data_IF_419934718598
#
_entry.id   IF_419934718598
#
_cell.length_a   1.000
_cell.length_b   1.000
_cell.length_c   1.000
_cell.angle_alpha   90.00
_cell.angle_beta   90.00
_cell.angle_gamma   90.00
#
_symmetry.space_group_name_H-M   'P 1'
#
loop_
_entity.id
_entity.type
_entity.pdbx_description
1 polymer ?
#
# COMPACT_ATOMS: atom_id res chain seq x y z
N UNK A 1 -8.01 -1.57 21.89
CA UNK A 1 -7.09 -2.15 21.23
C UNK A 1 -5.96 -1.43 20.34
N UNK A 2 -5.27 -1.99 20.41
CA UNK A 2 -4.33 -1.43 19.46
C UNK A 2 -4.14 -2.44 17.95
N UNK A 3 -3.86 -0.96 17.01
CA UNK A 3 -4.05 -1.37 15.54
C UNK A 3 -2.71 -1.25 15.23
N UNK A 4 -2.07 -2.23 14.45
CA UNK A 4 -0.52 -2.30 14.16
C UNK A 4 -1.44 -2.71 12.40
N UNK A 5 -0.51 -1.81 11.50
CA UNK A 5 -0.28 -1.58 9.96
C UNK A 5 1.22 -2.71 9.77
N UNK A 6 0.38 -3.64 8.84
CA UNK A 6 1.88 -4.07 8.00
C UNK A 6 2.82 -3.08 7.16
N UNK A 7 3.99 -3.21 7.65
CA UNK A 7 4.83 -2.38 6.95
C UNK A 7 5.49 -3.43 6.29
N UNK A 8 6.57 -2.77 4.88
CA UNK A 8 7.49 -3.23 3.99
C UNK A 8 8.99 -2.91 4.08
N UNK A 9 9.60 -3.69 3.99
CA UNK A 9 11.44 -3.22 3.64
C UNK A 9 11.72 -4.11 2.04
N UNK A 10 10.64 -4.17 1.23
CA UNK A 10 11.07 -4.95 -0.04
C UNK A 10 11.63 -3.85 -1.22
N UNK A 11 12.36 -4.28 -2.26
CA UNK A 11 12.69 -3.79 -3.07
C UNK A 11 11.48 -3.15 -4.01
N UNK A 12 10.01 -3.58 -4.20
CA UNK A 12 8.88 -3.04 -4.80
C UNK A 12 7.57 -2.40 -4.08
N UNK A 13 7.34 -0.93 -4.41
CA UNK A 13 6.79 -0.43 -3.89
C UNK A 13 5.47 -0.76 -3.91
N UNK A 14 5.08 -1.42 -4.64
CA UNK A 14 3.53 -2.10 -5.14
C UNK A 14 3.15 -2.78 -3.65
N UNK A 15 4.52 -3.55 -2.80
CA UNK A 15 3.65 -3.86 -1.19
C UNK A 15 3.46 -2.39 -0.39
N UNK A 16 3.95 -1.37 -0.44
CA UNK A 16 3.29 -0.50 0.44
C UNK A 16 1.95 0.37 -0.07
N UNK A 17 1.62 -0.19 -1.61
CA UNK A 17 0.03 0.53 -1.71
C UNK A 17 -0.92 -0.57 -1.08
N UNK A 18 -0.66 -1.84 -0.78
CA UNK A 18 -1.27 -2.28 0.41
C UNK A 18 -1.18 -2.09 1.73
N UNK A 19 -0.31 -1.49 2.06
CA UNK A 19 -0.15 -0.97 3.24
C UNK A 19 -1.07 0.74 3.31
N UNK A 20 -1.25 1.03 2.28
CA UNK A 20 -1.88 2.56 2.40
C UNK A 20 -3.18 2.44 1.89
N UNK A 21 -3.92 1.04 1.49
CA UNK A 21 -5.12 0.77 0.97
C UNK A 21 -5.56 0.21 2.52
N UNK A 22 -4.56 -0.49 3.13
CA UNK A 22 -4.94 -0.72 4.15
C UNK A 22 -5.26 0.11 5.76
N UNK A 23 -4.47 1.36 5.53
CA UNK A 23 -4.29 2.42 6.72
C UNK A 23 -5.93 2.88 6.35
N UNK A 24 -6.19 3.31 4.74
CA UNK A 24 -7.52 3.82 4.22
C UNK A 24 -8.89 3.25 5.22
N UNK A 25 -8.75 1.94 5.79
CA UNK A 25 -9.74 1.11 6.17
C UNK A 25 -9.70 1.26 7.67
N UNK A 26 -8.78 1.62 8.46
CA UNK A 26 -8.41 1.60 9.45
C UNK A 26 -9.03 2.98 10.48
N UNK A 27 -9.90 3.33 11.57
CA UNK A 27 -9.54 4.00 12.25
C UNK A 27 -8.94 4.57 12.71
N UNK A 28 -7.99 4.21 12.99
CA UNK A 28 -6.72 4.51 13.45
C UNK A 28 -5.67 3.60 13.50
N UNK A 29 -4.23 4.20 13.24
CA UNK A 29 -2.90 2.83 13.00
C UNK A 29 -1.80 3.79 14.64
N UNK A 30 -1.56 2.12 15.57
CA UNK A 30 -1.08 2.57 17.03
C UNK A 30 0.39 2.30 16.24
N UNK A 31 0.70 1.63 15.15
CA UNK A 31 2.40 1.39 14.42
C UNK A 31 2.00 0.65 13.48
N UNK A 32 2.97 0.37 12.87
CA UNK A 32 3.66 -0.14 12.17
C UNK A 32 4.27 -1.50 12.44
N UNK A 33 4.42 -2.81 11.54
CA UNK A 33 4.44 -3.89 12.06
C UNK A 33 5.16 -4.67 10.78
N UNK A 34 6.29 -4.97 10.89
CA UNK A 34 7.27 -5.51 9.73
C UNK A 34 6.55 -7.08 8.97
N UNK A 35 6.02 -7.15 7.93
CA UNK A 35 5.57 -8.09 8.04
C UNK A 35 6.58 -9.16 7.45
N UNK A 36 8.22 -8.88 7.29
CA UNK A 36 9.24 -9.96 6.80
C UNK A 36 10.24 -10.08 8.89
N UNK A 37 9.45 -9.44 9.67
CA UNK A 37 9.63 -9.54 11.14
C UNK A 37 8.50 -10.14 12.27
N UNK A 38 7.59 -10.42 11.43
CA UNK A 38 6.30 -10.57 11.91
C UNK A 38 6.61 -11.49 13.22
N UNK A 39 6.77 -13.38 13.08
CA UNK A 39 6.87 -13.71 13.92
C UNK A 39 7.75 -13.21 14.59
N UNK A 40 9.12 -12.91 15.04
CA UNK A 40 9.69 -12.19 16.04
C UNK A 40 9.49 -10.90 16.53
N UNK A 41 8.44 -10.38 16.38
CA UNK A 41 7.58 -9.71 16.86
C UNK A 41 7.75 -9.16 18.64
N UNK A 42 8.41 -8.71 19.66
CA UNK A 42 7.89 -8.35 20.88
C UNK A 42 6.68 -7.41 21.20
N UNK A 43 5.29 -7.99 20.91
CA UNK A 43 4.58 -6.88 21.16
C UNK A 43 3.85 -7.08 22.74
N UNK A 44 4.18 -5.99 23.65
CA UNK A 44 3.55 -5.61 24.52
C UNK A 44 1.79 -5.99 24.86
N UNK A 45 1.05 -5.86 24.14
CA UNK A 45 0.12 -5.84 24.14
C UNK A 45 -0.45 -6.56 22.76
N UNK A 46 -1.64 -7.15 22.66
CA UNK A 46 -2.82 -7.94 21.51
C UNK A 46 -2.49 -6.51 20.24
N UNK A 47 -2.89 -6.94 19.24
CA UNK A 47 -2.40 -6.09 18.46
C UNK A 47 -3.31 -6.47 17.31
N UNK A 48 -4.62 -5.74 16.82
CA UNK A 48 -5.54 -5.93 15.76
C UNK A 48 -4.51 -5.54 14.60
N UNK A 49 -4.36 -7.00 13.19
CA UNK A 49 -3.88 -6.63 12.23
C UNK A 49 -4.74 -7.14 10.84
N UNK A 50 -4.64 -6.53 10.25
CA UNK A 50 -5.73 -6.79 8.96
C UNK A 50 -4.37 -7.59 7.94
N UNK A 51 -4.87 -9.01 7.98
CA UNK A 51 -3.78 -9.93 7.51
C UNK A 51 -3.29 -9.43 5.59
N UNK A 52 -3.41 -8.62 4.66
CA UNK A 52 -3.34 -7.72 3.33
C UNK A 52 -1.40 -8.20 3.34
N UNK A 53 -1.32 -9.41 2.55
CA UNK A 53 -0.43 -9.23 1.98
C UNK A 53 -0.14 -10.44 1.42
N UNK A 54 1.05 -10.99 0.33
CA UNK A 54 2.19 -12.08 0.22
C UNK A 54 3.03 -12.52 1.52
N UNK A 55 2.79 -13.54 1.88
CA UNK A 55 3.34 -14.27 2.69
C UNK A 55 4.67 -15.43 2.50
N UNK A 56 5.51 -15.66 2.48
CA UNK A 56 6.53 -16.98 1.69
C UNK A 56 7.78 -16.55 2.59
N UNK A 57 8.21 -15.50 3.30
CA UNK A 57 9.95 -15.86 3.95
C UNK A 57 10.13 -15.90 5.08
N UNK A 58 9.19 -16.33 5.80
CA UNK A 58 9.42 -16.75 7.07
C UNK A 58 9.25 -17.90 7.05
N UNK A 59 9.98 -18.93 6.71
CA UNK A 59 9.83 -20.88 6.89
C UNK A 59 9.39 -21.09 8.28
N UNK A 60 8.62 -21.60 8.10
CA UNK A 60 7.99 -22.04 9.38
C UNK A 60 7.12 -21.75 10.39
N UNK A 61 7.59 -20.54 10.63
CA UNK A 61 7.15 -19.74 12.05
C UNK A 61 5.72 -18.43 11.26
N UNK A 62 4.48 -19.14 11.91
CA UNK A 62 3.43 -18.17 12.02
C UNK A 62 3.46 -16.84 12.75
N UNK A 63 2.60 -15.94 12.20
CA UNK A 63 2.59 -14.53 13.01
C UNK A 63 2.59 -14.99 14.65
N UNK A 64 3.40 -13.95 15.38
CA UNK A 64 3.36 -13.73 16.90
C UNK A 64 1.73 -13.89 17.43
N UNK A 65 1.66 -14.56 18.46
CA UNK A 65 0.91 -15.00 19.07
C UNK A 65 -0.21 -13.53 19.77
N UNK A 66 0.57 -12.44 19.95
CA UNK A 66 -0.18 -11.12 19.77
C UNK A 66 -0.93 -10.55 19.11
N UNK A 67 -0.51 -10.79 17.67
CA UNK A 67 -1.09 -10.62 16.83
C UNK A 67 -2.55 -11.17 16.81
N UNK A 68 -3.81 -10.51 16.80
CA UNK A 68 -5.46 -10.54 16.46
C UNK A 68 -5.11 -10.71 14.87
N UNK A 69 -5.23 -11.32 14.31
CA UNK A 69 -5.89 -11.37 12.65
C UNK A 69 -7.21 -11.08 12.19
N UNK A 70 -7.27 -10.37 11.06
CA UNK A 70 -8.17 -10.48 10.16
C UNK A 70 -7.93 -10.64 8.79
N UNK A 71 -8.55 -11.69 8.35
CA UNK A 71 -7.80 -12.38 7.11
C UNK A 71 -8.47 -11.77 5.71
N UNK A 72 -8.09 -10.78 4.58
CA UNK A 72 -8.26 -10.18 3.58
C UNK A 72 -7.37 -10.01 3.05
N UNK A 73 -7.24 -10.40 1.50
CA UNK A 73 -6.44 -9.84 0.40
C UNK A 73 -4.87 -10.85 0.98
N UNK A 74 -5.38 -12.64 1.72
CA UNK A 74 -4.22 -12.82 2.37
C UNK A 74 -3.95 -13.32 1.13
N UNK A 75 -2.31 -13.21 0.40
CA UNK A 75 -1.91 -14.30 -0.59
C UNK A 75 -0.78 -15.24 0.13
N UNK A 76 -0.88 -16.63 -0.07
CA UNK A 76 -0.13 -17.79 0.18
C UNK A 76 0.66 -18.23 -0.23
N UNK A 77 1.66 -17.95 -0.32
CA UNK A 77 2.90 -17.65 -1.36
C UNK A 77 4.39 -18.58 -1.65
N UNK A 78 3.74 -20.12 -0.87
CA UNK A 78 4.18 -20.85 -1.52
C UNK A 78 4.15 -22.25 -0.76
N UNK A 79 4.86 -23.19 -1.50
CA UNK A 79 4.27 -24.55 -1.05
C UNK A 79 5.41 -24.97 0.70
N UNK A 80 6.36 -23.96 1.02
CA UNK A 80 6.72 -24.49 2.00
C UNK A 80 5.65 -23.90 3.35
N UNK A 81 4.94 -22.97 2.85
CA UNK A 81 4.05 -22.51 4.41
C UNK A 81 2.60 -23.37 4.45
N UNK A 82 2.92 -24.71 3.41
CA UNK A 82 2.00 -26.04 4.22
C UNK A 82 2.45 -26.87 5.19
N UNK A 83 3.46 -26.31 5.54
CA UNK A 83 4.27 -27.08 6.20
C UNK A 83 4.49 -26.28 7.46
N UNK A 84 4.61 -26.69 8.95
CA UNK A 84 5.04 -26.20 10.06
C UNK A 84 3.71 -25.54 10.88
N UNK A 85 3.92 -23.91 11.42
CA UNK A 85 3.23 -23.69 12.19
C UNK A 85 1.68 -22.92 11.31
N UNK A 86 2.09 -22.67 10.19
CA UNK A 86 1.26 -21.67 9.07
C UNK A 86 0.02 -22.46 9.40
N UNK A 87 -0.51 -23.73 8.91
CA UNK A 87 -1.75 -24.38 8.68
C UNK A 87 -2.13 -24.46 9.98
N UNK A 88 -1.57 -24.52 11.06
CA UNK A 88 -2.62 -24.56 12.87
C UNK A 88 -2.67 -23.09 13.27
N UNK A 89 -1.80 -22.31 12.55
CA UNK A 89 -2.34 -20.45 13.00
C UNK A 89 -3.65 -20.50 12.42
N UNK A 90 -3.53 -20.26 10.27
CA UNK A 90 -4.60 -20.33 9.97
C UNK A 90 -6.13 -21.05 10.02
N UNK A 91 -5.97 -21.86 10.54
CA UNK A 91 -7.09 -22.93 11.17
C UNK A 91 -7.69 -22.42 12.44
N UNK A 92 -6.95 -21.24 13.32
CA UNK A 92 -7.98 -20.58 14.25
C UNK A 92 -8.41 -19.41 14.09
N UNK A 93 -8.10 -19.13 12.98
CA UNK A 93 -8.67 -17.73 12.37
C UNK A 93 -9.44 -17.74 10.67
N UNK A 94 -9.80 -19.18 10.50
CA UNK A 94 -10.67 -19.60 9.46
C UNK A 94 -12.09 -18.91 9.24
N UNK A 95 -12.73 -18.58 8.54
CA UNK A 95 -12.33 -18.66 7.27
C UNK A 95 -11.12 -17.44 7.07
N UNK A 96 -10.76 -18.18 5.74
CA UNK A 96 -9.46 -17.12 5.51
C UNK A 96 -9.90 -16.36 3.92
N UNK A 97 -9.92 -14.77 4.22
CA UNK A 97 -9.91 -14.24 3.18
C UNK A 97 -8.76 -14.08 2.11
N UNK A 98 -8.61 -14.53 1.19
CA UNK A 98 -7.86 -14.67 0.48
C UNK A 98 -7.44 -13.90 -0.94
N UNK A 99 -6.59 -13.69 -1.51
CA UNK A 99 -5.69 -12.52 -2.79
C UNK A 99 -6.94 -13.27 -3.95
N UNK A 100 -6.22 -14.13 -3.61
CA UNK A 100 -6.16 -15.01 -5.23
C UNK A 100 -7.16 -16.19 -5.23
N UNK A 101 -7.50 -16.82 -6.21
CA UNK A 101 -8.02 -17.99 -6.43
C UNK A 101 -7.29 -19.21 -6.32
N UNK A 102 -6.23 -19.17 -6.58
CA UNK A 102 -4.80 -20.16 -6.30
C UNK A 102 -4.49 -19.98 -4.51
N UNK A 103 -4.62 -19.15 -3.83
CA UNK A 103 -4.20 -19.34 -2.66
C UNK A 103 -5.51 -19.89 -1.99
N UNK A 104 -7.13 -19.35 -2.30
CA UNK A 104 -8.18 -20.16 -1.82
C UNK A 104 -7.84 -21.82 -2.25
N UNK A 105 -7.82 -22.18 -3.04
CA UNK A 105 -7.38 -23.82 -3.51
C UNK A 105 -6.44 -24.64 -2.96
N UNK A 106 -5.20 -23.56 -2.37
CA UNK A 106 -4.26 -24.42 -1.57
C UNK A 106 -4.66 -24.25 -0.03
N UNK A 107 -5.22 -23.41 0.64
CA UNK A 107 -6.00 -23.42 1.85
C UNK A 107 -7.21 -24.97 1.56
N UNK A 108 -7.81 -25.07 1.28
CA UNK A 108 -8.98 -25.84 0.76
C UNK A 108 -8.54 -27.18 1.07
N UNK A 109 -7.56 -27.14 -0.01
CA UNK A 109 -6.29 -28.48 0.10
C UNK A 109 -5.88 -28.94 1.85
N UNK A 110 -5.82 -28.47 1.98
CA UNK A 110 -5.57 -28.35 3.87
C UNK A 110 -6.26 -28.49 4.57
N UNK A 111 -7.64 -28.52 4.30
CA UNK A 111 -8.62 -28.31 5.20
C UNK A 111 -8.80 -27.24 5.93
N UNK A 112 -8.03 -25.82 5.28
CA UNK A 112 -8.66 -24.68 5.94
C UNK A 112 -10.24 -24.51 5.02
N UNK A 113 -10.78 -23.42 5.82
CA UNK A 113 -12.24 -22.59 5.02
C UNK A 113 -11.47 -21.52 4.68
N UNK A 114 -11.52 -21.12 3.33
CA UNK A 114 -11.04 -19.84 2.70
C UNK A 114 -11.97 -19.57 1.64
N UNK A 115 -12.29 -17.85 1.37
CA UNK A 115 -13.01 -17.68 -0.09
C UNK A 115 -11.75 -16.29 -0.63
N UNK A 116 -12.78 -16.35 -1.69
CA UNK A 116 -11.79 -15.48 -2.72
C UNK A 116 -11.99 -13.75 -2.04
N UNK A 117 -11.28 -13.09 -1.56
CA UNK A 117 -11.98 -11.94 -1.05
C UNK A 117 -11.19 -10.61 -2.13
N UNK A 118 -10.34 -11.31 -2.80
CA UNK A 118 -9.65 -9.59 -3.90
C UNK A 118 -9.00 -9.26 -3.09
N UNK A 119 -8.22 -7.73 -3.13
CA UNK A 119 -7.23 -6.98 -3.07
C UNK A 119 -8.02 -5.80 -2.22
N UNK A 120 -7.41 -4.90 -1.31
CA UNK A 120 -8.17 -3.69 -0.70
C UNK A 120 -7.39 -2.82 -1.41
N UNK A 121 -6.44 -2.80 -2.65
CA UNK A 121 -6.11 -2.09 -3.34
C UNK A 121 -7.11 -1.70 -5.00
N UNK A 122 -8.07 -2.79 -4.92
CA UNK A 122 -9.48 -2.14 -5.71
C UNK A 122 -10.01 -1.62 -4.79
N UNK A 123 -9.72 -1.15 -4.00
CA UNK A 123 -11.10 0.01 -3.03
C UNK A 123 -10.48 1.10 -3.00
N UNK A 124 -9.02 1.52 -3.17
CA UNK A 124 -8.06 2.69 -2.88
C UNK A 124 -8.90 3.66 -3.79
N UNK A 125 -9.56 3.83 -4.26
CA UNK A 125 -10.32 5.15 -5.33
C UNK A 125 -11.62 5.04 -4.61
N UNK A 126 -11.96 4.19 -3.73
CA UNK A 126 -13.69 4.93 -3.05
C UNK A 126 -13.24 5.94 -1.81
N UNK A 127 -11.93 6.00 -1.67
CA UNK A 127 -11.55 6.99 -0.95
C UNK A 127 -10.91 8.37 -1.21
N UNK A 128 -11.02 8.59 -2.33
CA UNK A 128 -10.82 9.46 -2.96
C UNK A 128 -11.86 10.03 -3.96
N UNK A 129 -11.71 11.34 -4.26
CA UNK A 129 -12.41 11.85 -5.41
C UNK A 129 -12.31 11.71 -6.52
N UNK A 130 -13.49 11.11 -7.37
CA UNK A 130 -13.45 10.68 -8.76
C UNK A 130 -12.36 11.76 -9.84
N UNK A 131 -12.23 11.28 -10.59
CA UNK A 131 -11.56 12.28 -11.55
C UNK A 131 -12.26 11.52 -12.79
N UNK A 132 -13.23 12.84 -13.61
CA UNK A 132 -13.88 12.72 -14.77
C UNK A 132 -12.99 12.03 -15.98
N UNK A 133 -13.66 11.33 -16.89
CA UNK A 133 -12.88 10.87 -18.03
C UNK A 133 -12.17 11.98 -19.20
N UNK A 134 -12.89 12.72 -19.14
CA UNK A 134 -12.75 14.13 -20.11
C UNK A 134 -11.11 14.73 -19.04
N UNK A 135 -11.27 14.38 -17.93
CA UNK A 135 -9.66 15.25 -17.03
C UNK A 135 -8.68 14.22 -17.27
N UNK A 136 -8.55 13.20 -17.36
CA UNK A 136 -7.14 12.00 -17.67
C UNK A 136 -6.56 12.56 -18.61
N UNK A 137 -5.70 12.26 -18.33
CA UNK A 137 -4.50 12.24 -19.33
C UNK A 137 -2.98 11.52 -19.30
N UNK A 138 -2.56 11.27 -20.56
CA UNK A 138 -1.39 10.09 -20.49
C UNK A 138 -1.53 8.78 -20.39
N UNK A 139 -0.32 7.98 -21.18
CA UNK A 139 -0.56 6.85 -21.31
C UNK A 139 0.91 6.54 -20.29
N UNK A 140 0.91 5.39 -18.93
CA UNK A 140 2.09 4.84 -18.15
C UNK A 140 2.58 3.51 -18.81
N UNK A 141 3.26 3.45 -19.10
CA UNK A 141 4.16 2.08 -19.00
C UNK A 141 4.83 1.93 -18.21
N UNK A 142 4.29 0.79 -16.76
CA UNK A 142 4.75 0.73 -15.70
C UNK A 142 5.33 -0.45 -15.64
N UNK A 143 6.71 -0.38 -15.52
CA UNK A 143 7.91 -1.68 -15.09
C UNK A 143 7.61 -2.80 -16.28
N UNK A 144 7.29 -2.50 -17.81
CA UNK A 144 7.15 -3.72 -18.51
C UNK A 144 8.24 -4.17 -18.89
N UNK A 145 8.58 -5.49 -19.20
CA UNK A 145 9.38 -6.42 -19.36
C UNK A 145 9.68 -6.42 -21.12
N UNK A 146 11.03 -6.06 -21.77
CA UNK A 146 11.46 -6.06 -23.44
C UNK A 146 10.70 -6.81 -23.99
N UNK A 147 10.45 -7.64 -23.60
CA UNK A 147 9.74 -9.01 -24.46
C UNK A 147 8.50 -8.84 -24.87
N UNK A 148 7.81 -7.70 -23.67
CA UNK A 148 6.07 -7.70 -24.07
C UNK A 148 5.86 -6.50 -25.21
N UNK A 149 7.06 -5.42 -25.12
CA UNK A 149 6.98 -4.33 -26.06
C UNK A 149 6.36 -4.46 -27.51
N UNK A 150 6.64 -5.96 -28.06
CA UNK A 150 5.94 -6.31 -29.39
C UNK A 150 4.48 -6.24 -29.54
N UNK A 151 3.93 -6.64 -28.09
CA UNK A 151 2.75 -6.53 -28.48
C UNK A 151 1.67 -5.46 -28.08
N UNK A 152 2.69 -4.26 -28.22
CA UNK A 152 2.00 -2.88 -27.49
C UNK A 152 1.95 -2.23 -28.77
N UNK A 153 1.24 -1.83 -29.29
CA UNK A 153 0.86 -0.42 -30.34
C UNK A 153 2.15 0.35 -30.70
N UNK A 154 2.96 0.57 -31.73
CA UNK A 154 4.04 1.44 -31.27
C UNK A 154 3.29 3.25 -31.04
N UNK A 155 2.18 3.33 -31.45
CA UNK A 155 1.86 4.72 -30.87
C UNK A 155 1.50 4.65 -29.27
N UNK A 156 1.08 3.59 -28.84
CA UNK A 156 0.81 3.75 -27.65
C UNK A 156 2.44 3.59 -26.76
N UNK A 157 3.45 3.30 -27.52
CA UNK A 157 5.03 2.85 -27.25
C UNK A 157 5.38 4.40 -27.34
N UNK A 158 5.10 4.44 -28.45
CA UNK A 158 5.62 6.56 -28.17
C UNK A 158 5.58 7.38 -27.58
N UNK A 159 3.83 7.71 -27.53
CA UNK A 159 3.09 8.93 -26.63
C UNK A 159 3.30 7.71 -24.94
N UNK A 160 4.03 6.88 -24.87
CA UNK A 160 3.92 6.18 -22.91
C UNK A 160 5.01 6.89 -22.28
N UNK A 161 4.53 7.38 -20.89
CA UNK A 161 5.56 7.83 -19.77
C UNK A 161 5.90 6.27 -19.12
N UNK A 162 7.63 6.30 -19.76
CA UNK A 162 7.82 4.85 -18.60
C UNK A 162 7.40 5.42 -17.28
N UNK A 163 7.62 4.58 -16.30
CA UNK A 163 7.47 4.52 -14.16
C UNK A 163 8.04 3.43 -13.77
N UNK A 164 9.01 3.16 -13.08
CA UNK A 164 9.07 2.43 -12.31
C UNK A 164 8.21 2.15 -10.50
N UNK A 165 7.43 0.92 -10.04
CA UNK A 165 7.40 0.84 -8.51
C UNK A 165 8.69 0.67 -8.31
N UNK A 166 10.14 0.38 -8.61
CA UNK A 166 11.13 0.09 -8.02
C UNK A 166 11.19 0.94 -6.95
N UNK A 167 12.09 0.66 -5.76
CA UNK A 167 12.40 1.35 -4.40
C UNK A 167 13.54 2.12 -4.86
N UNK A 168 13.50 3.57 -4.92
CA UNK A 168 15.27 3.78 -4.71
C UNK A 168 15.85 3.43 -3.63
N UNK A 169 17.68 3.26 -3.64
CA UNK A 169 18.09 3.00 -2.57
C UNK A 169 17.99 3.82 -0.99
N UNK A 170 17.76 5.35 -1.54
CA UNK A 170 17.85 6.30 -0.81
C UNK A 170 17.03 6.38 0.29
N UNK A 171 15.46 5.34 0.31
CA UNK A 171 14.34 5.31 0.74
C UNK A 171 14.08 3.47 1.15
N UNK A 172 14.79 3.11 1.05
CA UNK A 172 14.70 1.38 1.08
C UNK A 172 14.40 1.35 2.63
N UNK A 173 14.78 2.04 3.46
CA UNK A 173 14.37 1.62 5.22
C UNK A 173 13.57 2.96 5.42
N UNK A 174 12.98 3.95 4.97
CA UNK A 174 12.02 4.65 4.99
C UNK A 174 10.79 4.07 5.15
N UNK A 175 10.11 3.87 5.48
CA UNK A 175 8.52 3.44 5.63
C UNK A 175 7.62 4.37 4.87
N UNK A 176 7.71 5.63 5.78
CA UNK A 176 7.03 6.96 5.10
C UNK A 176 7.05 7.70 3.87
N UNK A 177 8.33 7.53 3.79
CA UNK A 177 9.04 8.08 2.18
C UNK A 177 8.54 7.41 1.01
N UNK A 178 9.02 5.54 1.57
CA UNK A 178 7.90 4.88 0.44
C UNK A 178 6.45 5.03 0.21
N UNK A 179 6.02 4.83 1.38
CA UNK A 179 4.42 5.28 1.00
C UNK A 179 3.67 6.46 0.48
N UNK A 180 4.88 7.59 0.92
CA UNK A 180 4.64 8.86 -0.07
C UNK A 180 5.14 8.82 -1.64
N UNK A 181 5.85 7.81 -1.62
CA UNK A 181 6.27 7.75 -3.17
C UNK A 181 5.31 7.49 -4.32
N UNK A 182 4.85 6.07 -3.54
CA UNK A 182 3.65 4.91 -4.14
C UNK A 182 2.56 6.03 -4.18
N UNK A 183 2.44 6.58 -2.79
CA UNK A 183 0.97 7.72 -3.05
C UNK A 183 0.96 8.59 -4.31
N UNK A 184 2.26 9.53 -4.53
CA UNK A 184 2.25 9.91 -5.43
C UNK A 184 2.22 9.25 -7.01
N UNK A 185 3.14 8.07 -7.34
CA UNK A 185 2.64 7.39 -8.03
C UNK A 185 1.37 7.03 -8.63
N UNK A 186 0.64 6.65 -7.57
CA UNK A 186 -0.98 6.19 -7.21
C UNK A 186 -2.04 7.37 -8.11
N UNK A 187 -1.81 8.44 -7.47
CA UNK A 187 -1.97 9.95 -8.28
C UNK A 187 -2.17 10.10 -9.70
N UNK A 188 -0.86 9.49 -9.88
CA UNK A 188 -0.37 9.79 -11.52
C UNK A 188 -1.50 8.97 -12.18
N UNK A 189 -1.35 7.57 -11.72
CA UNK A 189 -2.42 6.51 -12.04
C UNK A 189 -3.99 6.74 -12.47
N UNK A 190 -4.18 7.14 -11.40
CA UNK A 190 -5.78 8.00 -11.08
C UNK A 190 -6.18 8.62 -12.05
N UNK A 191 -5.25 9.40 -12.40
CA UNK A 191 -5.28 10.90 -13.68
C UNK A 191 -5.32 9.89 -15.20
N UNK A 192 -4.81 9.05 -15.25
CA UNK A 192 -4.28 8.26 -16.60
C UNK A 192 -5.24 7.77 -17.30
N UNK A 193 -4.84 8.14 -18.53
CA UNK A 193 -5.86 7.61 -19.87
C UNK A 193 -5.63 5.94 -19.97
N UNK A 194 -4.64 5.80 -20.02
CA UNK A 194 -4.35 4.36 -20.01
C UNK A 194 -2.96 3.63 -19.24
N UNK A 195 -3.27 2.90 -18.51
CA UNK A 195 -1.99 2.18 -17.98
C UNK A 195 -1.89 1.05 -18.60
N UNK A 196 -0.42 0.45 -18.70
CA UNK A 196 -0.24 -0.91 -19.27
C UNK A 196 0.91 -1.45 -18.59
N UNK A 197 1.01 -2.35 -17.97
CA UNK A 197 2.02 -3.23 -16.68
C UNK A 197 2.16 -4.59 -16.39
N UNK A 198 3.18 -4.85 -15.85
CA UNK A 198 3.32 -6.17 -15.02
C UNK A 198 3.00 -6.31 -13.97
N UNK A 199 2.67 -5.46 -13.07
CA UNK A 199 2.73 -5.43 -11.98
C UNK A 199 1.02 -5.17 -11.58
N UNK A 200 0.60 -6.13 -10.84
CA UNK A 200 -0.49 -6.50 -9.76
C UNK A 200 -0.98 -5.45 -8.67
N UNK A 201 0.16 -4.67 -8.28
CA UNK A 201 -0.09 -3.68 -7.44
C UNK A 201 -0.12 -2.63 -7.89
N UNK A 202 0.02 -2.31 -9.35
CA UNK A 202 -0.10 -1.32 -10.51
C UNK A 202 -1.79 -1.51 -10.83
N UNK A 203 -2.01 -2.43 -11.52
CA UNK A 203 -3.49 -2.77 -12.28
C UNK A 203 -4.30 -2.82 -10.92
N UNK A 204 -4.36 -3.42 -9.65
CA UNK A 204 -5.64 -2.88 -9.40
C UNK A 204 -5.58 -2.08 -8.75
N UNK A 205 -5.12 -1.10 -8.23
CA UNK A 205 -5.57 0.31 -7.88
C UNK A 205 -6.02 0.62 -8.84
N UNK A 206 -5.52 0.65 -10.16
CA UNK A 206 -6.05 1.47 -11.38
C UNK A 206 -7.55 0.82 -11.69
N UNK A 207 -7.68 0.00 -11.31
CA UNK A 207 -9.37 -0.71 -11.70
C UNK A 207 -10.05 0.01 -10.08
N UNK A 208 -9.47 0.09 -9.24
CA UNK A 208 -10.13 0.84 -8.03
C UNK A 208 -10.28 2.34 -8.91
N UNK A 209 -9.65 3.13 -9.44
CA UNK A 209 -9.33 4.53 -9.60
C UNK A 209 -10.81 4.27 -10.96
N UNK A 210 -10.73 3.44 -11.80
CA UNK A 210 -11.92 3.69 -13.09
C UNK A 210 -10.79 3.75 -14.03
N UNK A 211 -9.62 3.56 -13.77
CA UNK A 211 -8.59 3.85 -15.06
C UNK A 211 -8.50 2.46 -15.73
N UNK A 212 -8.17 2.56 -17.12
CA UNK A 212 -8.43 1.60 -17.59
C UNK A 212 -6.84 1.10 -18.05
N UNK A 213 -6.52 -0.10 -17.70
CA UNK A 213 -5.69 -0.97 -17.93
C UNK A 213 -5.16 -2.20 -18.13
N UNK A 214 -4.42 -2.66 -18.97
CA UNK A 214 -3.47 -3.52 -19.52
C UNK A 214 -2.78 -4.30 -18.84
N UNK A 215 -2.58 -5.58 -18.67
CA UNK A 215 -1.06 -6.62 -18.16
C UNK A 215 -0.61 -7.00 -18.75
N UNK A 216 1.05 -7.18 -19.04
CA UNK A 216 1.75 -7.92 -19.49
C UNK A 216 2.42 -8.71 -18.74
N UNK A 217 2.55 -10.12 -18.73
CA UNK A 217 3.18 -10.93 -17.44
C UNK A 217 3.65 -12.29 -18.17
N UNK A 218 4.32 -12.64 -17.45
CA UNK A 218 5.87 -14.18 -17.80
C UNK A 218 4.61 -14.83 -18.24
N UNK A 219 4.04 -15.60 -18.65
CA UNK A 219 3.57 -17.34 -18.20
C UNK A 219 4.47 -17.82 -17.73
N UNK A 220 4.42 -18.01 -15.89
CA UNK A 220 4.97 -18.78 -15.07
C UNK A 220 4.38 -19.17 -14.26
N UNK A 221 4.35 -20.32 -13.17
CA UNK A 221 3.45 -20.63 -12.28
C UNK A 221 3.69 -19.45 -11.67
N UNK A 222 4.22 -18.62 -10.67
CA UNK A 222 3.98 -17.68 -10.05
C UNK A 222 3.10 -16.65 -10.22
N UNK A 223 3.80 -16.17 -11.51
CA UNK A 223 2.43 -15.10 -12.19
C UNK A 223 0.94 -15.52 -12.77
N UNK A 224 1.00 -17.05 -12.65
CA UNK A 224 -0.52 -17.27 -13.13
C UNK A 224 -0.94 -17.02 -11.49
N UNK A 225 -0.78 -17.87 -10.53
CA UNK A 225 -1.08 -17.81 -9.32
C UNK A 225 -1.32 -16.42 -8.96
N UNK A 226 -0.48 -15.23 -9.03
CA UNK A 226 -0.64 -13.91 -8.52
C UNK A 226 -1.94 -13.33 -8.82
N UNK A 227 -2.15 -13.80 -10.47
CA UNK A 227 -3.20 -13.10 -11.14
C UNK A 227 -4.46 -13.91 -11.03
N UNK A 228 -4.34 -15.24 -10.47
CA UNK A 228 -5.80 -15.75 -10.46
C UNK A 228 -7.00 -15.43 -9.79
N UNK A 229 -7.81 -15.36 -10.53
CA UNK A 229 -9.33 -15.05 -10.11
C UNK A 229 -9.06 -13.48 -10.99
N UNK A 230 -8.02 -12.45 -10.77
CA UNK A 230 -8.60 -11.40 -10.99
C UNK A 230 -8.44 -11.25 -12.70
N UNK A 231 -8.03 -12.44 -13.75
CA UNK A 231 -8.46 -12.59 -15.42
C UNK A 231 -9.52 -12.18 -15.64
N UNK A 232 -10.48 -12.86 -14.96
CA UNK A 232 -11.99 -12.80 -14.63
C UNK A 232 -12.62 -11.43 -15.64
N UNK A 233 -12.17 -10.44 -15.22
CA UNK A 233 -12.16 -8.79 -15.52
C UNK A 233 -11.58 -7.62 -15.73
N UNK A 234 -9.83 -8.01 -15.37
CA UNK A 234 -8.96 -7.36 -16.05
C UNK A 234 -8.41 -7.86 -16.96
N UNK A 235 -7.76 -7.29 -18.32
CA UNK A 235 -7.29 -8.11 -19.39
C UNK A 235 -5.78 -8.13 -18.87
N UNK A 236 -5.65 -9.65 -18.61
CA UNK A 236 -4.18 -9.81 -18.18
C UNK A 236 -3.83 -10.86 -19.00
N UNK A 237 -2.41 -10.19 -20.10
CA UNK A 237 -2.17 -11.14 -21.14
C UNK A 237 -0.34 -11.90 -20.77
N UNK A 238 -0.91 -13.11 -20.75
CA UNK A 238 0.42 -13.98 -20.65
C UNK A 238 1.20 -13.92 -21.74
N UNK A 239 2.93 -14.43 -21.80
CA UNK A 239 3.36 -14.10 -22.58
C UNK A 239 4.61 -14.81 -22.43
N UNK A 240 5.20 -15.84 -23.13
CA UNK A 240 6.54 -16.30 -23.05
C UNK A 240 6.81 -17.77 -24.13
N UNK A 241 7.74 -18.40 -23.67
CA UNK A 241 8.38 -19.59 -24.63
C UNK A 241 7.08 -20.15 -24.92
N UNK A 242 6.56 -20.07 -26.44
CA UNK A 242 5.18 -21.47 -27.12
C UNK A 242 4.14 -20.48 -26.64
N UNK A 243 3.99 -19.52 -25.63
CA UNK A 243 2.27 -18.82 -25.12
C UNK A 243 2.86 -17.29 -25.84
N UNK A 244 1.44 -17.47 -26.70
CA UNK A 244 0.79 -16.13 -27.13
C UNK A 244 0.19 -15.44 -26.32
N UNK A 245 0.56 -14.07 -26.14
CA UNK A 245 -0.77 -13.28 -25.44
C UNK A 245 -1.89 -13.20 -26.04
N UNK A 246 -3.43 -12.88 -25.70
CA UNK A 246 -4.68 -12.78 -26.60
C UNK A 246 -4.46 -11.37 -26.79
N UNK A 247 -5.59 -11.14 -28.21
CA UNK A 247 -5.20 -10.25 -28.52
C UNK A 247 -5.64 -8.97 -27.84
N UNK A 248 -5.40 -7.66 -28.04
CA UNK A 248 -5.99 -6.48 -27.06
C UNK A 248 -6.67 -5.43 -28.02
N UNK A 249 -7.79 -4.89 -27.80
CA UNK A 249 -8.96 -4.23 -28.18
C UNK A 249 -8.08 -3.06 -27.82
N UNK A 250 -6.76 -2.21 -28.23
CA UNK A 250 -6.08 -1.19 -27.96
C UNK A 250 -7.03 0.15 -28.53
N UNK A 251 -7.98 0.05 -29.38
CA UNK A 251 -9.33 0.95 -29.66
C UNK A 251 -10.32 1.30 -28.51
N UNK A 252 -10.49 0.02 -27.92
CA UNK A 252 -11.71 -0.32 -26.55
C UNK A 252 -11.10 -0.31 -25.26
N UNK A 253 -9.79 -0.09 -24.71
CA UNK A 253 -9.78 -0.51 -23.70
C UNK A 253 -10.45 0.33 -22.62
N UNK A 254 -11.07 -0.04 -21.81
CA UNK A 254 -12.40 0.34 -20.79
C UNK A 254 -12.12 -0.17 -19.37
N UNK A 255 -12.48 0.60 -18.25
CA UNK A 255 -12.09 0.40 -17.22
C UNK A 255 -13.16 -1.02 -16.82
N UNK A 256 -12.17 -1.93 -16.12
CA UNK A 256 -12.42 -3.21 -15.27
C UNK A 256 -13.52 -2.62 -14.35
N UNK A 257 -14.51 -3.45 -14.49
CA UNK A 257 -15.75 -3.64 -13.05
C UNK A 257 -15.40 -4.43 -12.11
N UNK A 258 -15.08 -3.89 -11.27
CA UNK A 258 -15.22 -4.83 -9.59
C UNK A 258 -16.39 -5.98 -9.93
N UNK A 259 -16.02 -7.22 -10.07
CA UNK A 259 -17.61 -8.12 -9.54
C UNK A 259 -18.08 -7.64 -7.87
N UNK A 260 -19.69 -7.93 -8.45
CA UNK A 260 -20.52 -7.57 -7.29
C UNK A 260 -19.76 -8.15 -5.90
N UNK A 261 -19.60 -9.80 -6.03
CA UNK A 261 -19.17 -10.56 -4.79
C UNK A 261 -18.34 -9.94 -4.22
N UNK A 262 -17.05 -9.21 -4.76
CA UNK A 262 -16.03 -8.71 -3.95
C UNK A 262 -16.30 -7.79 -3.32
N UNK A 263 -17.35 -6.92 -4.03
CA UNK A 263 -18.12 -6.03 -3.43
C UNK A 263 -19.18 -6.43 -2.05
N UNK A 264 -19.80 -7.45 -1.96
CA UNK A 264 -20.12 -8.09 -0.84
C UNK A 264 -19.17 -8.16 0.29
N UNK A 265 -17.64 -8.70 0.05
CA UNK A 265 -16.53 -9.10 0.67
C UNK A 265 -15.91 -8.35 0.90
N UNK A 266 -15.84 -6.72 0.36
CA UNK A 266 -15.72 -5.50 1.02
C UNK A 266 -16.61 -4.82 2.14
N UNK A 267 -18.04 -5.28 1.56
CA UNK A 267 -18.73 -5.06 2.80
C UNK A 267 -18.35 -5.32 4.23
N UNK A 268 -18.67 -7.09 3.84
CA UNK A 268 -18.77 -7.86 5.19
C UNK A 268 -17.20 -7.06 6.05
N UNK A 269 -15.60 -7.52 5.38
CA UNK A 269 -14.87 -6.54 5.81
C UNK A 269 -15.25 -5.48 6.84
N UNK A 270 -15.41 -4.42 6.17
CA UNK A 270 -15.73 -2.57 6.83
C UNK A 270 -17.06 -3.07 8.09
N UNK A 271 -17.69 -3.77 7.74
CA UNK A 271 -18.33 -4.43 8.89
C UNK A 271 -18.08 -4.74 9.95
N UNK A 272 -17.08 -5.86 9.64
CA UNK A 272 -16.27 -6.23 10.81
C UNK A 272 -15.29 -5.71 11.37
N UNK A 273 -14.40 -4.56 10.66
CA UNK A 273 -13.86 -3.76 11.26
C UNK A 273 -14.65 -2.64 11.93
N UNK A 274 -15.74 -2.03 11.50
CA UNK A 274 -16.60 -1.49 12.64
C UNK A 274 -16.57 -2.01 13.65
N UNK A 275 -17.17 -3.39 13.92
CA UNK A 275 -17.30 -3.77 14.92
C UNK A 275 -16.47 -4.06 16.20
N UNK A 276 -15.23 -4.04 15.62
CA UNK A 276 -14.08 -4.51 16.19
C UNK A 276 -13.59 -3.27 16.95
N UNK A 277 -13.12 -2.10 15.75
CA UNK A 277 -12.28 -0.83 16.13
C UNK A 277 -12.97 0.20 15.79
N UNK A 278 -14.39 0.61 15.78
CA UNK A 278 -15.33 1.61 15.32
C UNK A 278 -15.27 1.99 13.98
N UNK A 279 -16.27 2.83 13.57
CA UNK A 279 -16.54 2.95 12.10
C UNK A 279 -14.90 4.10 11.49
N UNK A 280 -14.96 3.69 9.93
CA UNK A 280 -14.36 4.44 9.72
C UNK A 280 -14.98 5.74 8.25
N UNK A 281 -14.79 6.73 8.87
CA UNK A 281 -16.00 8.04 8.52
C UNK A 281 -15.59 8.23 6.80
N UNK A 282 -16.27 8.33 6.08
CA UNK A 282 -16.46 8.68 4.69
C UNK A 282 -15.95 9.67 4.00
N UNK A 283 -14.63 10.23 4.52
CA UNK A 283 -13.80 11.49 4.29
C UNK A 283 -13.00 10.84 2.34
N UNK A 284 -13.83 11.36 1.40
CA UNK A 284 -12.69 11.71 -0.12
C UNK A 284 -11.58 12.45 0.16
N UNK A 285 -10.62 12.18 0.00
CA UNK A 285 -9.44 12.93 -0.27
C UNK A 285 -8.96 13.73 -1.82
N UNK A 286 -8.91 14.50 -1.75
CA UNK A 286 -8.55 15.60 -3.22
C UNK A 286 -7.28 14.55 -3.74
N UNK A 287 -6.01 14.44 -3.13
CA UNK A 287 -5.46 13.27 -3.83
C UNK A 287 -5.06 12.34 -2.55
N UNK A 288 -3.95 11.15 -3.38
CA UNK A 288 -3.39 10.07 -2.39
C UNK A 288 -2.25 10.74 -1.59
N UNK A 289 -1.19 11.72 -2.23
CA UNK A 289 -0.15 11.60 -1.66
C UNK A 289 -0.34 13.28 -0.83
N UNK A 290 0.46 13.50 0.25
CA UNK A 290 -0.28 14.49 1.41
C UNK A 290 1.00 15.41 1.91
N UNK A 291 1.73 16.82 1.66
CA UNK A 291 2.65 17.18 2.41
C UNK A 291 1.78 18.20 3.76
N UNK A 292 2.12 18.03 4.76
CA UNK A 292 1.83 18.41 5.76
C UNK A 292 2.84 19.41 6.70
N UNK A 293 2.77 20.78 6.92
CA UNK A 293 3.58 21.49 7.94
C UNK A 293 3.03 21.45 9.00
N UNK A 294 3.81 21.16 10.11
CA UNK A 294 3.63 21.49 11.39
C UNK A 294 4.10 22.62 12.37
N UNK A 295 4.12 22.74 13.11
CA UNK A 295 4.69 23.80 14.18
C UNK A 295 4.11 23.51 15.12
N UNK A 296 4.99 23.47 16.66
CA UNK A 296 4.55 22.68 17.72
C UNK A 296 5.81 23.52 18.41
N UNK A 297 5.48 23.77 19.99
CA UNK A 297 6.49 24.08 20.83
C UNK A 297 7.77 23.64 20.91
N UNK A 298 8.90 24.30 21.37
CA UNK A 298 10.52 23.62 21.31
C UNK A 298 10.23 23.51 23.21
N UNK A 299 10.49 21.81 23.11
CA UNK A 299 10.27 21.94 25.07
C UNK A 299 11.75 22.68 25.47
N UNK A 300 12.31 23.47 25.19
CA UNK A 300 13.70 24.22 25.88
C UNK A 300 14.74 23.19 25.46
N UNK A 301 14.75 23.28 23.99
CA UNK A 301 16.11 22.65 23.56
C UNK A 301 16.99 23.21 22.96
N UNK A 302 16.73 24.70 23.11
CA UNK A 302 17.44 25.68 22.92
C UNK A 302 17.27 25.87 21.45
N UNK A 303 18.69 27.34 20.24
CA UNK A 303 17.60 27.63 18.93
C UNK A 303 18.97 26.88 17.83
N UNK A 304 20.00 26.24 18.34
CA UNK A 304 20.25 25.21 17.83
C UNK A 304 19.50 23.96 16.95
N UNK A 305 19.67 23.94 15.78
CA UNK A 305 18.47 22.85 15.37
C UNK A 305 19.05 21.38 15.09
N UNK A 306 18.12 20.81 16.12
CA UNK A 306 18.11 19.03 16.42
C UNK A 306 17.91 18.48 15.40
N UNK A 307 17.05 17.10 15.86
CA UNK A 307 16.56 16.08 14.96
C UNK A 307 15.18 16.27 15.57
N UNK A 308 14.19 15.91 14.26
CA UNK A 308 12.47 15.44 14.84
C UNK A 308 12.82 13.98 14.27
N UNK A 309 12.00 13.01 14.63
CA UNK A 309 11.30 11.90 14.26
C UNK A 309 10.05 11.76 14.65
N UNK A 310 9.35 10.82 13.80
CA UNK A 310 8.15 10.15 13.58
C UNK A 310 8.68 8.68 14.38
N UNK A 311 8.40 8.21 15.42
CA UNK A 311 8.00 6.76 15.89
C UNK A 311 6.60 5.78 15.32
N UNK A 312 7.25 5.20 14.34
CA UNK A 312 6.37 4.36 13.48
C UNK A 312 6.08 3.01 14.46
N UNK A 313 6.62 3.24 15.17
CA UNK A 313 7.04 1.26 16.25
C UNK A 313 7.95 0.86 15.42
N UNK A 314 8.19 0.49 14.35
CA UNK A 314 8.91 -0.85 14.11
C UNK A 314 10.55 0.19 13.73
N UNK A 315 10.10 1.80 13.35
CA UNK A 315 11.25 2.14 12.95
C UNK A 315 10.97 3.99 13.49
N UNK A 316 12.13 4.52 13.76
CA UNK A 316 12.02 5.96 13.98
C UNK A 316 12.34 6.54 12.41
N UNK A 317 11.33 7.32 11.95
CA UNK A 317 11.74 8.13 10.80
C UNK A 317 11.98 9.77 10.85
N UNK A 318 13.22 9.84 10.53
CA UNK A 318 13.46 11.17 10.83
C UNK A 318 13.48 12.15 9.58
N UNK A 319 12.84 13.48 10.26
CA UNK A 319 13.29 14.38 9.18
C UNK A 319 13.92 15.56 9.88
N UNK A 320 14.09 16.41 8.95
CA UNK A 320 15.04 17.95 8.97
C UNK A 320 13.94 18.50 9.77
N UNK A 321 13.94 19.13 10.41
CA UNK A 321 13.17 20.80 10.53
C UNK A 321 13.36 21.74 9.71
N UNK A 322 12.39 21.94 9.23
CA UNK A 322 12.33 23.47 8.25
C UNK A 322 12.75 24.94 9.16
N UNK A 323 12.05 25.10 10.38
CA UNK A 323 12.48 26.09 11.84
C UNK A 323 12.58 25.41 12.86
N UNK A 324 13.52 25.87 13.17
CA UNK A 324 13.93 25.72 14.86
C UNK A 324 14.49 27.10 15.61
N UNK A 325 13.52 26.99 16.47
CA UNK A 325 13.52 28.44 17.25
C UNK A 325 13.44 28.33 19.09
N UNK A 326 13.93 29.05 20.14
CA UNK A 326 13.60 28.88 21.07
C UNK A 326 12.28 28.64 21.84
N UNK A 327 11.20 29.25 20.62
CA UNK A 327 9.70 29.45 21.14
C UNK A 327 9.11 27.73 20.47
N UNK A 328 9.66 27.42 18.95
CA UNK A 328 8.87 26.32 18.35
C UNK A 328 9.46 25.77 17.38
N UNK A 329 9.34 24.90 16.50
CA UNK A 329 9.91 23.69 15.84
C UNK A 329 8.77 24.00 14.79
N UNK A 330 9.39 23.84 13.56
CA UNK A 330 8.33 23.71 12.23
C UNK A 330 8.96 22.32 11.60
N UNK A 331 8.34 21.32 10.93
CA UNK A 331 8.58 19.91 10.12
C UNK A 331 8.06 19.72 9.21
N UNK A 332 8.68 19.83 8.49
CA UNK A 332 7.78 19.13 6.98
C UNK A 332 7.70 17.60 6.86
N UNK A 333 5.85 17.03 6.79
CA UNK A 333 5.91 15.65 6.59
C UNK A 333 5.12 15.30 5.14
N UNK A 334 6.45 14.71 4.08
CA UNK A 334 5.77 13.81 3.38
C UNK A 334 5.03 12.63 3.37
N UNK A 335 3.70 12.43 3.06
CA UNK A 335 2.63 11.32 3.43
C UNK A 335 1.87 10.85 2.53
N UNK A 336 0.72 10.28 3.12
CA UNK A 336 -0.68 10.05 2.06
C UNK A 336 -1.78 10.03 2.92
N UNK A 337 -2.95 10.02 1.95
CA UNK A 337 -3.95 10.41 2.98
C UNK A 337 -4.26 9.28 3.93
N UNK A 338 -5.18 9.53 5.18
CA UNK A 338 -5.14 8.64 6.14
C UNK A 338 -3.73 8.76 7.27
N UNK A 339 -2.91 9.23 6.78
CA UNK A 339 -1.79 9.27 7.64
C UNK A 339 -1.98 10.14 9.01
N UNK A 340 -2.70 11.47 8.51
CA UNK A 340 -3.86 11.51 10.14
C UNK A 340 -4.33 11.12 10.97
N UNK A 341 -4.47 9.51 10.92
CA UNK A 341 -4.97 8.57 11.72
C UNK A 341 -4.18 7.97 12.54
N UNK A 342 -2.46 8.32 12.55
CA UNK A 342 -1.61 7.53 12.79
C UNK A 342 -1.48 8.34 14.48
N UNK A 343 -1.73 7.39 14.94
CA UNK A 343 -1.42 7.51 16.66
C UNK A 343 -0.14 7.62 16.95
N UNK A 344 0.93 8.04 16.03
CA UNK A 344 2.39 7.94 16.45
C UNK A 344 3.00 8.70 17.28
N UNK A 345 3.91 8.59 17.95
CA UNK A 345 4.77 9.66 18.66
C UNK A 345 5.29 10.75 17.51
N UNK A 346 5.23 12.18 17.66
CA UNK A 346 6.58 13.35 17.01
C UNK A 346 7.09 12.87 18.38
N UNK A 347 8.83 12.82 17.86
CA UNK A 347 10.22 12.82 18.96
C UNK A 347 10.54 13.87 18.77
N UNK A 348 11.80 15.13 19.12
CA UNK A 348 12.87 15.89 19.30
C UNK A 348 13.64 15.18 19.61
N UNK A 349 15.25 15.61 19.32
CA UNK A 349 16.19 15.46 19.98
C UNK A 349 17.13 16.97 19.62
N UNK A 350 17.93 17.20 20.65
CA UNK A 350 18.40 18.51 20.86
C UNK A 350 19.59 18.20 19.72
N UNK A 351 20.39 19.51 19.40
CA UNK A 351 22.09 19.35 19.45
C UNK A 351 22.63 19.29 20.59
N UNK A 352 22.57 19.83 21.54
CA UNK A 352 23.46 19.74 22.75
C UNK A 352 22.57 18.57 23.85
N UNK A 353 21.51 18.24 23.53
CA UNK A 353 20.91 17.29 24.85
C UNK A 353 20.36 16.36 23.34
N UNK A 354 21.34 15.12 24.19
CA UNK A 354 21.11 13.85 23.07
C UNK A 354 19.68 12.92 23.40
N UNK A 355 18.93 13.54 24.60
CA UNK A 355 17.81 12.50 24.89
C UNK A 355 16.58 12.90 23.43
N UNK A 356 15.75 11.98 23.67
CA UNK A 356 14.41 12.16 22.82
C UNK A 356 13.55 12.30 23.75
N UNK A 357 12.64 13.20 23.07
CA UNK A 357 11.42 14.00 23.90
C UNK A 357 10.39 14.13 22.85
N UNK A 358 9.00 13.34 23.59
CA UNK A 358 7.95 13.26 22.62
C UNK A 358 7.02 14.76 22.97
N UNK A 359 6.91 15.05 21.77
CA UNK A 359 6.12 17.02 22.07
C UNK A 359 4.55 16.55 21.25
N UNK A 360 4.14 15.10 21.07
CA UNK A 360 2.90 15.19 20.35
C UNK A 360 2.71 13.72 19.90
N UNK A 361 1.31 13.82 19.01
CA UNK A 361 1.73 12.33 18.22
C UNK A 361 0.80 13.22 17.12
N UNK A 362 1.06 12.51 15.73
CA UNK A 362 0.51 12.74 14.85
C UNK A 362 -1.34 13.00 14.67
N UNK A 363 -1.64 11.88 15.04
CA UNK A 363 -3.25 12.52 15.26
C UNK A 363 -3.70 13.60 15.34
N UNK A 364 -3.12 14.30 16.57
CA UNK A 364 -3.63 15.38 17.35
C UNK A 364 -2.70 16.34 16.80
N UNK A 365 -1.31 16.24 15.72
CA UNK A 365 -1.28 17.75 15.48
C UNK A 365 -1.41 17.47 13.58
N UNK A 366 -1.23 16.69 13.09
CA UNK A 366 -1.58 17.07 11.75
C UNK A 366 -3.18 17.58 11.26
N UNK A 367 -4.39 17.52 12.77
CA UNK A 367 -5.32 17.94 12.36
C UNK A 367 -5.42 19.82 12.04
N UNK A 368 -4.46 20.35 12.85
CA UNK A 368 -3.98 21.78 13.30
C UNK A 368 -2.76 21.96 11.83
N UNK A 369 -2.50 21.19 10.81
CA UNK A 369 -1.17 21.40 10.09
C UNK A 369 -1.95 22.14 8.76
N UNK A 370 -0.92 22.92 8.40
CA UNK A 370 -1.28 23.53 7.22
C UNK A 370 -0.60 22.31 5.73
N UNK A 371 -1.70 22.15 5.25
CA UNK A 371 -1.36 21.12 3.60
C UNK A 371 -1.00 21.87 2.56
N UNK A 372 0.21 21.72 2.29
CA UNK A 372 0.41 22.23 1.39
C UNK A 372 0.10 22.02 -0.07
N UNK A 373 0.62 22.69 -1.02
CA UNK A 373 -0.29 22.80 -2.43
C UNK A 373 0.16 21.80 -3.13
N UNK A 374 -0.91 20.70 -3.73
CA UNK A 374 -0.70 19.37 -4.36
C UNK A 374 0.45 19.79 -5.82
N UNK A 375 1.60 19.16 -5.51
CA UNK A 375 2.68 19.28 -6.63
C UNK A 375 2.18 19.13 -8.12
N UNK A 376 2.48 20.01 -9.21
CA UNK A 376 2.33 19.35 -10.24
C UNK A 376 2.70 18.24 -11.25
N UNK A 377 2.05 17.79 -11.99
CA UNK A 377 1.92 16.71 -12.96
C UNK A 377 3.98 16.16 -12.87
N UNK A 378 4.55 17.20 -13.25
CA UNK A 378 5.99 17.37 -13.49
C UNK A 378 7.31 16.95 -12.41
N UNK A 379 6.60 17.49 -11.23
CA UNK A 379 7.37 17.62 -9.90
C UNK A 379 6.38 15.81 -9.52
N UNK A 380 5.48 15.47 -9.60
CA UNK A 380 5.45 14.20 -9.53
C UNK A 380 5.97 13.19 -10.08
N UNK A 381 6.52 13.05 -11.69
CA UNK A 381 6.99 12.34 -12.33
C UNK A 381 8.16 12.73 -12.03
N UNK A 382 9.00 13.55 -11.31
CA UNK A 382 10.39 13.32 -11.04
C UNK A 382 10.79 12.17 -10.17
N UNK A 383 11.70 11.73 -10.57
CA UNK A 383 11.98 10.35 -10.21
C UNK A 383 11.80 9.72 -10.41
N UNK A 384 10.75 9.05 -11.27
CA UNK A 384 9.96 7.71 -11.62
C UNK A 384 10.70 7.07 -12.36
N UNK A 385 11.17 7.97 -13.65
CA UNK A 385 11.92 6.71 -14.74
C UNK A 385 12.97 6.40 -14.44
#
# INVERSE_FOLDING_TARGET
MKVGLIGFTTVNLGDDVQAIATSLNLPYVDRLVLRDKFASLKLDERHFCLMQSWFTKQRLLAPSSAIDPLFFGFCFGGETMSYGLWPRYLRKYQPIGCRDTGSVARLKKLGIDAHWSGCLTLRIGSFLKPVPREERKGTYLVDLLPGSLKYIPEDIRARGVAISNAVPPAILDDPLARMSRIAKICDVLRRAELVVTKRLHTVLPSVGFGTPAVVFALNRKGNVHRFSGFEEFVPINFFGPGVEPKPVDWANVVPATIPAHLDARYAELRGEIASRLGGVGETQYDNLYRRDVITFPNPGLGHEAGRVAIDLGMTRVERVPLVWTEKFITVEIESYASFERFRAPLLVMGNRNKEWTEVGRIDQMIGASTVQPYPSEEELLRGFA
#
